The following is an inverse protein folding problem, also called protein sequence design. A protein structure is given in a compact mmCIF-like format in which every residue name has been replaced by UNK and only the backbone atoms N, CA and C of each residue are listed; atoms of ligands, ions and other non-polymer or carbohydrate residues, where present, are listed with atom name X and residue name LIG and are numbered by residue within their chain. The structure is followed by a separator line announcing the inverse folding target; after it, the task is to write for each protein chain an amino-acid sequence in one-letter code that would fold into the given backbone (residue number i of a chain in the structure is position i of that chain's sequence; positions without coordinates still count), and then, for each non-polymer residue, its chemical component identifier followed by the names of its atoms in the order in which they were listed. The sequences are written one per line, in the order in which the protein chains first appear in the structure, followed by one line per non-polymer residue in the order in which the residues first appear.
data_IF_873755239015
#
_entry.id   IF_873755239015
#
_cell.length_a   1.000
_cell.length_b   1.000
_cell.length_c   1.000
_cell.angle_alpha   90.00
_cell.angle_beta   90.00
_cell.angle_gamma   90.00
#
_symmetry.space_group_name_H-M   'P 1'
#
loop_
_entity.id
_entity.type
_entity.pdbx_description
1 polymer ?
#
# COMPACT_ATOMS: atom_id res chain seq x y z
N UNK A 1 14.89 20.13 23.87
CA UNK A 1 14.75 20.39 22.30
C UNK A 1 15.01 19.36 21.18
N UNK A 2 15.86 18.14 21.80
CA UNK A 2 16.80 17.53 20.49
C UNK A 2 15.51 16.35 20.26
N UNK A 3 14.74 15.70 20.80
CA UNK A 3 13.63 15.26 20.85
C UNK A 3 12.41 15.40 19.53
N UNK A 4 12.29 16.76 19.66
CA UNK A 4 11.53 17.37 18.40
C UNK A 4 11.77 17.53 17.61
N UNK A 5 13.37 18.17 17.32
CA UNK A 5 14.22 18.07 16.33
C UNK A 5 14.64 16.59 15.38
N UNK A 6 14.77 15.78 15.87
CA UNK A 6 14.88 14.47 15.99
C UNK A 6 13.74 13.58 14.93
N UNK A 7 12.44 13.73 15.66
CA UNK A 7 10.83 13.51 15.36
C UNK A 7 10.55 14.61 13.67
N UNK A 8 11.03 15.46 14.30
CA UNK A 8 10.65 16.25 12.18
C UNK A 8 11.09 15.68 11.11
N UNK A 9 12.57 15.40 11.49
CA UNK A 9 13.73 14.69 10.56
C UNK A 9 13.30 13.11 10.15
N UNK A 10 12.62 12.52 11.33
CA UNK A 10 12.22 11.45 11.03
C UNK A 10 10.60 11.32 10.19
N UNK A 11 9.71 12.46 10.33
CA UNK A 11 8.56 12.20 9.91
C UNK A 11 8.91 12.99 8.43
N UNK A 12 10.05 13.66 8.44
CA UNK A 12 10.09 14.69 6.76
C UNK A 12 10.09 13.85 5.29
N UNK A 13 10.54 12.57 5.19
CA UNK A 13 10.37 11.65 4.42
C UNK A 13 9.23 11.24 3.92
N UNK A 14 8.24 10.88 4.89
CA UNK A 14 7.00 10.66 4.74
C UNK A 14 6.24 11.46 4.27
N UNK A 15 6.13 12.81 4.85
CA UNK A 15 5.63 14.14 4.57
C UNK A 15 5.77 13.79 3.11
N UNK A 16 6.83 14.26 2.31
CA UNK A 16 7.57 13.81 1.14
C UNK A 16 7.02 13.12 0.24
N UNK A 17 6.61 11.78 0.69
CA UNK A 17 6.19 11.11 0.12
C UNK A 17 4.64 11.34 0.06
N UNK A 18 3.74 11.93 1.10
CA UNK A 18 2.57 12.34 1.25
C UNK A 18 2.53 13.86 0.38
N UNK A 19 3.34 14.47 -0.08
CA UNK A 19 3.04 15.48 -0.64
C UNK A 19 3.00 14.82 -2.46
N UNK A 20 4.05 13.49 -2.62
CA UNK A 20 4.16 13.44 -4.17
C UNK A 20 2.58 12.60 -4.38
N UNK A 21 2.54 11.87 -3.44
CA UNK A 21 0.50 11.28 -3.58
C UNK A 21 -0.46 12.11 -4.03
N UNK A 22 -0.12 13.12 -3.12
CA UNK A 22 -1.18 14.63 -3.18
C UNK A 22 -1.00 14.90 -4.94
N UNK A 23 -0.16 15.52 -5.35
CA UNK A 23 0.38 16.55 -6.78
C UNK A 23 0.44 15.28 -7.83
N UNK A 24 0.09 13.82 -7.52
CA UNK A 24 0.38 13.19 -8.69
C UNK A 24 -1.64 11.92 -8.62
N UNK A 25 -2.39 12.46 -7.09
CA UNK A 25 -3.06 11.79 -6.96
C UNK A 25 -4.37 12.58 -6.11
N UNK A 26 -4.56 13.61 -6.61
CA UNK A 26 -5.83 14.34 -6.00
C UNK A 26 -6.79 14.44 -7.20
N UNK A 27 -7.84 13.44 -7.59
CA UNK A 27 -9.14 14.00 -8.41
C UNK A 27 -10.47 12.78 -7.45
N UNK A 28 -11.58 13.63 -7.17
CA UNK A 28 -12.29 13.35 -6.51
C UNK A 28 -12.83 12.11 -6.71
N UNK A 29 -12.75 11.52 -7.91
CA UNK A 29 -13.46 10.34 -8.64
C UNK A 29 -12.69 8.87 -7.99
N UNK A 30 -14.34 7.91 -7.42
CA UNK A 30 -14.00 6.75 -7.39
C UNK A 30 -13.02 5.89 -7.48
N UNK A 31 -12.33 6.05 -8.67
CA UNK A 31 -10.96 5.69 -9.32
C UNK A 31 -9.86 5.78 -7.99
N UNK A 32 -9.64 6.94 -7.72
CA UNK A 32 -8.67 7.37 -6.62
C UNK A 32 -8.57 6.11 -5.20
N UNK A 33 -9.71 5.77 -4.99
CA UNK A 33 -9.70 5.24 -3.58
C UNK A 33 -8.21 4.11 -2.77
N UNK A 34 -7.69 4.36 -4.26
CA UNK A 34 -6.11 3.62 -4.01
C UNK A 34 -5.35 4.57 -3.46
N UNK A 35 -5.59 5.34 -3.80
CA UNK A 35 -4.44 6.48 -3.76
C UNK A 35 -4.50 7.10 -2.28
N UNK A 36 -6.16 7.25 -2.27
CA UNK A 36 -6.49 7.78 -0.57
C UNK A 36 -5.73 6.75 0.35
N UNK A 37 -6.26 5.26 0.40
CA UNK A 37 -5.70 4.53 1.22
C UNK A 37 -4.38 4.67 1.34
N UNK A 38 -3.76 4.37 0.54
CA UNK A 38 -2.00 4.81 1.04
C UNK A 38 -1.83 6.19 1.61
N UNK A 39 -2.26 7.24 1.30
CA UNK A 39 -1.96 8.11 1.64
C UNK A 39 -2.12 8.18 3.59
N UNK A 40 -3.61 7.98 3.52
CA UNK A 40 -4.19 7.68 4.88
C UNK A 40 -2.97 6.82 5.56
N UNK A 41 -2.68 5.74 4.92
CA UNK A 41 -1.47 4.82 5.42
C UNK A 41 -0.36 5.14 5.62
N UNK A 42 -0.11 6.15 5.27
CA UNK A 42 1.31 7.19 4.98
C UNK A 42 1.19 8.08 6.46
N UNK A 43 0.17 9.14 6.35
CA UNK A 43 -0.28 9.33 7.96
C UNK A 43 -0.39 9.30 8.82
N UNK A 44 -1.03 7.50 8.77
CA UNK A 44 -0.63 6.42 10.28
C UNK A 44 0.58 6.36 10.24
N UNK A 45 1.74 5.81 9.68
CA UNK A 45 2.81 5.88 9.76
C UNK A 45 3.55 6.79 10.02
N UNK A 46 3.49 8.03 9.85
CA UNK A 46 4.06 9.53 10.22
C UNK A 46 3.55 9.34 11.93
N UNK A 47 2.34 9.34 12.19
CA UNK A 47 2.19 8.99 13.83
C UNK A 47 2.80 7.99 14.59
N UNK A 48 2.70 6.84 13.79
CA UNK A 48 3.81 6.03 14.16
C UNK A 48 5.09 6.18 14.47
N UNK A 49 6.09 6.90 13.68
CA UNK A 49 7.04 7.49 13.60
C UNK A 49 7.31 8.71 14.67
N UNK A 50 6.20 9.34 15.07
CA UNK A 50 6.42 9.77 16.28
C UNK A 50 6.11 9.56 17.64
N UNK A 51 5.23 8.73 17.88
CA UNK A 51 5.09 7.68 19.11
C UNK A 51 6.14 7.02 19.04
N UNK A 52 7.38 6.27 17.98
CA UNK A 52 8.20 5.65 17.79
C UNK A 52 9.25 6.56 18.75
N UNK A 53 9.88 8.08 18.77
CA UNK A 53 10.49 8.77 19.29
C UNK A 53 10.58 8.76 20.64
N UNK A 54 9.43 8.60 21.80
CA UNK A 54 9.18 8.53 22.70
C UNK A 54 8.87 7.35 22.92
N UNK A 55 9.03 6.08 22.49
CA UNK A 55 9.45 4.36 22.53
C UNK A 55 9.45 4.54 24.32
N UNK A 56 10.14 5.08 24.73
CA UNK A 56 11.43 4.75 26.69
C UNK A 56 10.22 5.66 27.24
N UNK A 57 9.54 5.99 26.90
CA UNK A 57 8.29 6.81 28.11
C UNK A 57 6.87 5.96 27.56
N UNK A 58 6.82 4.76 27.48
CA UNK A 58 5.41 4.03 26.98
C UNK A 58 4.94 4.10 25.60
N UNK A 59 5.13 5.16 24.86
CA UNK A 59 4.68 5.26 23.36
C UNK A 59 5.23 3.98 22.80
N UNK A 60 5.28 3.45 22.56
CA UNK A 60 5.79 1.88 21.99
C UNK A 60 4.68 1.11 21.47
N UNK A 61 3.61 0.93 22.56
CA UNK A 61 2.57 0.24 21.93
C UNK A 61 1.77 1.23 21.46
N UNK A 62 1.24 2.35 21.78
CA UNK A 62 0.75 2.87 20.50
C UNK A 62 1.18 3.70 19.49
N UNK A 63 2.38 3.38 19.36
CA UNK A 63 3.04 3.37 18.26
C UNK A 63 2.91 2.00 16.64
N UNK A 64 3.19 1.04 17.36
CA UNK A 64 2.81 -0.30 17.05
C UNK A 64 1.18 -0.27 16.84
N UNK A 65 0.44 0.26 17.38
CA UNK A 65 -1.09 0.61 16.90
C UNK A 65 -0.97 1.48 15.51
N UNK A 66 -0.29 2.22 15.62
CA UNK A 66 -0.73 3.19 14.65
C UNK A 66 -0.18 2.68 13.18
N UNK A 67 1.56 2.12 13.22
CA UNK A 67 1.44 0.84 12.07
C UNK A 67 0.80 -0.06 11.66
N UNK A 68 0.10 -0.67 12.51
CA UNK A 68 -0.92 -1.29 12.19
C UNK A 68 -2.03 -1.21 11.76
N UNK A 69 -2.52 -0.15 11.94
CA UNK A 69 -3.66 0.79 11.33
C UNK A 69 -3.08 1.13 9.80
N UNK A 70 -1.52 1.77 9.77
CA UNK A 70 -1.21 2.21 8.44
C UNK A 70 -1.05 0.54 7.25
N UNK A 71 -0.50 -0.34 7.96
CA UNK A 71 -0.78 -2.06 7.45
C UNK A 71 -1.94 -2.49 7.40
N UNK A 72 -3.11 -2.26 7.58
CA UNK A 72 -4.43 -2.47 7.46
C UNK A 72 -5.14 -1.61 6.34
N UNK A 73 -4.87 -0.26 5.89
CA UNK A 73 -5.18 0.42 4.83
C UNK A 73 -3.95 -0.13 3.85
N UNK A 74 -2.97 -0.41 3.86
CA UNK A 74 -2.03 -1.13 2.73
C UNK A 74 -2.47 -1.94 2.19
N UNK A 75 -2.75 -3.01 2.68
CA UNK A 75 -3.51 -4.17 2.81
C UNK A 75 -4.85 -3.99 2.10
N UNK A 76 -6.09 -3.07 2.75
CA UNK A 76 -7.04 -2.88 1.87
C UNK A 76 -6.87 -1.92 0.60
N UNK A 77 -5.84 -1.33 0.38
CA UNK A 77 -5.52 -0.55 -0.85
C UNK A 77 -5.36 -1.51 -1.83
N UNK A 78 -4.23 -2.51 -1.83
CA UNK A 78 -3.77 -4.02 -2.65
C UNK A 78 -4.82 -4.76 -2.73
N UNK A 79 -5.88 -4.47 -2.35
CA UNK A 79 -7.72 -5.42 -2.36
C UNK A 79 -7.21 -6.40 -2.42
N UNK A 80 -8.65 -7.38 -2.09
CA UNK A 80 -8.96 -8.81 -1.83
C UNK A 80 -9.38 -9.61 -3.25
N UNK A 81 -9.90 -9.22 -4.75
CA UNK A 81 -9.86 -9.36 -5.43
C UNK A 81 -9.77 -10.94 -6.28
N UNK A 82 -8.32 -11.19 -6.06
CA UNK A 82 -7.99 -12.73 -6.20
C UNK A 82 -7.04 -13.22 -4.65
N UNK A 83 -7.55 -14.05 -4.13
CA UNK A 83 -7.05 -14.66 -2.76
C UNK A 83 -5.65 -14.95 -2.87
N UNK A 84 -5.46 -15.97 -4.15
CA UNK A 84 -4.61 -16.70 -4.30
C UNK A 84 -3.71 -17.45 -3.04
N UNK A 85 -4.46 -18.19 -2.26
CA UNK A 85 -4.19 -18.84 -1.52
C UNK A 85 -2.82 -19.49 -0.68
N UNK A 86 -2.15 -20.27 -2.28
CA UNK A 86 -0.82 -20.64 -2.29
C UNK A 86 0.25 -19.65 -1.72
N UNK A 87 -0.15 -18.27 -2.09
CA UNK A 87 0.88 -17.28 -1.45
C UNK A 87 0.69 -17.05 -0.46
N UNK A 88 -0.75 -17.09 -0.07
CA UNK A 88 -0.89 -16.56 1.51
C UNK A 88 -0.60 -17.40 2.49
N UNK A 89 -0.60 -18.81 2.18
CA UNK A 89 0.46 -20.01 2.62
C UNK A 89 1.93 -19.63 2.89
N UNK A 90 2.17 -18.85 1.71
CA UNK A 90 3.89 -18.96 1.70
C UNK A 90 4.43 -17.71 2.55
N UNK A 91 3.53 -16.67 2.49
CA UNK A 91 3.87 -15.44 3.40
C UNK A 91 3.68 -16.01 4.96
N UNK A 92 2.64 -16.53 5.22
CA UNK A 92 1.71 -16.40 6.51
C UNK A 92 3.06 -17.78 6.97
N UNK A 93 3.68 -19.11 6.11
CA UNK A 93 4.48 -19.54 6.87
C UNK A 93 5.79 -18.99 7.05
N UNK A 94 6.32 -17.95 6.14
CA UNK A 94 7.38 -17.19 6.72
C UNK A 94 7.05 -16.17 8.17
N UNK A 95 6.55 -15.34 8.12
CA UNK A 95 5.87 -14.46 9.20
C UNK A 95 5.70 -15.56 10.15
N UNK A 96 5.04 -16.67 10.15
CA UNK A 96 5.08 -17.90 11.15
C UNK A 96 6.37 -18.04 11.83
N UNK A 97 7.58 -18.44 11.13
CA UNK A 97 8.96 -18.83 11.58
C UNK A 97 9.23 -17.90 12.21
N UNK A 98 8.95 -16.30 11.72
CA UNK A 98 9.88 -15.49 12.15
C UNK A 98 9.27 -15.26 13.44
N UNK A 99 8.02 -15.28 13.87
CA UNK A 99 7.88 -14.58 14.81
C UNK A 99 7.87 -15.84 15.58
N UNK A 100 8.09 -17.21 15.24
CA UNK A 100 8.19 -18.52 16.28
C UNK A 100 9.59 -17.96 17.11
N UNK A 101 10.73 -17.82 16.63
CA UNK A 101 11.54 -17.33 16.93
C UNK A 101 11.80 -16.04 17.51
N UNK A 102 10.71 -15.12 17.82
CA UNK A 102 10.59 -14.48 18.74
C UNK A 102 9.56 -14.61 19.94
N UNK A 103 8.37 -15.83 20.08
CA UNK A 103 8.49 -16.29 20.75
C UNK A 103 8.98 -16.14 21.95
N UNK A 104 10.15 -17.06 22.28
CA UNK A 104 10.65 -17.76 23.63
C UNK A 104 11.30 -16.13 24.72
N UNK A 105 11.26 -14.60 23.86
CA UNK A 105 11.48 -13.85 24.31
C UNK A 105 10.50 -12.89 24.73
N UNK A 106 9.42 -12.75 24.30
CA UNK A 106 7.91 -12.67 23.94
C UNK A 106 7.65 -12.56 25.75
N UNK A 107 7.25 -11.69 26.67
CA UNK A 107 6.46 -11.74 27.61
C UNK A 107 5.05 -11.08 27.79
N UNK A 108 4.47 -12.18 28.70
CA UNK A 108 3.56 -11.62 28.93
C UNK A 108 1.98 -10.96 28.04
N UNK A 109 1.23 -9.85 27.96
CA UNK A 109 0.53 -9.32 26.94
C UNK A 109 1.13 -8.95 25.30
N UNK A 110 2.79 -8.51 25.58
CA UNK A 110 3.21 -8.52 24.16
C UNK A 110 2.91 -9.53 23.12
N UNK A 111 3.15 -10.68 23.26
CA UNK A 111 2.96 -12.10 22.70
C UNK A 111 1.58 -11.84 21.92
N UNK A 112 0.49 -11.57 22.62
CA UNK A 112 -0.76 -11.49 21.91
C UNK A 112 -1.10 -10.20 20.78
N UNK A 113 -0.27 -9.41 21.26
CA UNK A 113 0.16 -8.00 21.01
C UNK A 113 0.64 -7.98 19.33
N UNK A 114 2.11 -8.55 19.45
CA UNK A 114 3.18 -9.42 18.52
C UNK A 114 2.41 -10.45 17.04
N UNK A 115 1.39 -11.30 18.15
CA UNK A 115 1.02 -12.24 17.07
C UNK A 115 -0.65 -11.49 16.40
N UNK A 116 -0.92 -10.41 16.60
CA UNK A 116 -1.98 -10.01 16.21
C UNK A 116 -0.79 -8.75 15.09
N UNK A 117 -0.11 -8.10 15.05
CA UNK A 117 0.67 -7.73 14.36
C UNK A 117 1.10 -8.65 13.43
N UNK A 118 1.42 -9.35 13.61
CA UNK A 118 2.02 -10.44 12.92
C UNK A 118 1.09 -10.73 11.46
N UNK A 119 0.36 -10.96 11.99
CA UNK A 119 -1.12 -11.36 10.96
C UNK A 119 -1.62 -10.22 10.73
N UNK A 120 -1.18 -9.18 10.77
CA UNK A 120 -1.70 -7.88 10.34
C UNK A 120 -0.91 -7.33 9.06
N UNK A 121 0.92 -7.50 9.13
CA UNK A 121 1.74 -7.58 8.20
C UNK A 121 2.23 -8.81 7.43
N UNK A 122 1.50 -9.80 7.95
CA UNK A 122 1.80 -10.69 6.89
C UNK A 122 0.49 -10.57 6.04
N UNK A 123 -0.70 -10.46 6.68
CA UNK A 123 -1.92 -10.05 5.48
C UNK A 123 -1.49 -9.16 4.76
N UNK A 124 -0.95 -7.89 4.93
CA UNK A 124 -0.36 -6.89 3.96
C UNK A 124 0.51 -7.70 2.68
N UNK A 125 2.07 -8.23 3.12
CA UNK A 125 2.26 -8.77 2.28
C UNK A 125 2.07 -10.29 1.51
N UNK A 126 1.15 -10.48 1.99
CA UNK A 126 -0.32 -11.61 1.21
C UNK A 126 -0.75 -10.86 0.13
N UNK A 127 -1.15 -9.64 0.52
CA UNK A 127 -1.75 -9.10 -0.50
C UNK A 127 -1.09 -8.43 -1.55
N UNK A 128 0.23 -7.68 -1.18
CA UNK A 128 1.00 -7.28 -2.04
C UNK A 128 1.93 -8.48 -3.38
N UNK A 129 2.05 -9.70 -2.13
CA UNK A 129 3.00 -10.48 -3.56
C UNK A 129 1.53 -10.95 -4.23
N UNK A 130 0.23 -11.21 -4.18
CA UNK A 130 -1.22 -11.55 -4.99
C UNK A 130 -1.19 -10.64 -5.97
N UNK A 131 -0.95 -9.64 -5.78
CA UNK A 131 -0.97 -8.38 -7.06
C UNK A 131 -0.05 -8.41 -7.87
N UNK A 132 1.02 -9.29 -7.96
CA UNK A 132 1.93 -9.38 -8.30
C UNK A 132 1.41 -10.46 -9.88
N UNK A 133 1.27 -9.83 -11.17
CA UNK A 133 1.12 -11.16 -12.24
C UNK A 133 2.09 -10.52 -12.85
N UNK A 134 3.42 -11.63 -12.74
CA UNK A 134 4.89 -11.69 -13.64
C UNK A 134 4.59 -12.31 -14.92
N UNK A 135 3.27 -12.40 -15.99
CA UNK A 135 3.35 -13.31 -17.28
C UNK A 135 2.44 -12.19 -17.88
N UNK A 136 1.64 -11.44 -17.61
CA UNK A 136 0.52 -10.72 -19.10
C UNK A 136 0.41 -8.67 -18.87
N UNK A 137 1.76 -8.19 -17.97
CA UNK A 137 1.30 -7.27 -18.19
C UNK A 137 2.36 -5.82 -17.91
N UNK A 138 2.57 -4.75 -19.11
CA UNK A 138 3.32 -3.70 -19.11
C UNK A 138 3.64 -3.10 -17.90
N UNK A 139 3.01 -3.24 -17.00
CA UNK A 139 3.54 -2.25 -15.69
C UNK A 139 3.42 -3.32 -14.77
N UNK A 140 4.43 -4.20 -15.01
CA UNK A 140 4.75 -4.88 -13.61
C UNK A 140 5.41 -4.21 -12.75
N UNK A 141 6.79 -3.94 -13.40
CA UNK A 141 7.25 -2.80 -12.02
C UNK A 141 7.09 -2.21 -11.04
N UNK A 142 5.62 -1.45 -11.11
CA UNK A 142 4.87 -0.51 -10.12
C UNK A 142 4.28 -1.36 -9.08
N UNK A 143 3.61 -2.59 -9.59
CA UNK A 143 3.69 -4.00 -8.77
C UNK A 143 4.72 -4.51 -8.35
N UNK A 144 5.76 -4.74 -8.10
CA UNK A 144 6.62 -5.11 -8.19
C UNK A 144 7.34 -4.13 -6.74
N UNK A 145 7.23 -3.02 -7.43
CA UNK A 145 7.41 -1.91 -6.21
C UNK A 145 6.35 -1.95 -4.63
N UNK A 146 5.30 -2.01 -5.07
CA UNK A 146 4.47 -2.87 -3.47
C UNK A 146 4.93 -3.88 -2.98
N UNK A 147 5.06 -5.32 -3.92
CA UNK A 147 5.47 -6.38 -3.11
C UNK A 147 7.25 -5.99 -2.68
N UNK A 148 8.22 -5.19 -3.57
CA UNK A 148 9.33 -4.78 -2.47
C UNK A 148 9.17 -4.30 -1.71
N UNK A 149 8.23 -3.11 -1.87
CA UNK A 149 7.92 -2.52 -0.45
C UNK A 149 7.62 -3.18 0.22
N UNK A 150 6.47 -3.88 0.64
CA UNK A 150 6.03 -5.02 1.70
C UNK A 150 7.09 -6.10 2.52
N UNK A 151 8.01 -6.42 1.73
CA UNK A 151 8.87 -7.01 2.09
C UNK A 151 10.36 -6.07 2.83
N UNK A 152 10.32 -5.00 2.26
CA UNK A 152 11.07 -3.99 2.87
C UNK A 152 10.99 -3.70 4.40
N UNK A 153 9.19 -3.60 4.52
CA UNK A 153 8.37 -3.43 5.81
C UNK A 153 8.78 -4.63 6.47
N UNK A 154 8.62 -5.52 6.51
CA UNK A 154 8.63 -6.61 7.24
C UNK A 154 9.85 -7.17 7.79
N UNK A 155 10.88 -6.68 6.64
CA UNK A 155 12.42 -6.77 7.04
C UNK A 155 12.42 -5.47 8.40
N UNK A 156 12.18 -4.07 8.43
CA UNK A 156 12.30 -3.28 9.08
C UNK A 156 11.62 -3.40 10.24
N UNK A 157 10.25 -4.07 10.41
CA UNK A 157 9.55 -4.31 11.23
C UNK A 157 10.41 -5.31 12.28
N UNK A 158 10.67 -6.17 11.68
CA UNK A 158 11.25 -8.04 12.23
C UNK A 158 12.67 -7.36 12.88
N UNK A 159 13.18 -6.15 12.38
CA UNK A 159 14.63 -5.64 13.04
C UNK A 159 14.39 -4.65 14.30
N UNK A 160 12.96 -3.73 13.92
CA UNK A 160 12.65 -3.39 15.49
C UNK A 160 12.50 -4.25 16.73
N UNK A 161 12.10 -5.56 16.27
CA UNK A 161 11.77 -6.39 17.21
C UNK A 161 12.75 -6.98 17.97
N UNK A 162 14.10 -7.43 16.56
CA UNK A 162 15.28 -7.76 17.03
C UNK A 162 16.12 -6.93 18.13
N UNK A 163 15.97 -5.57 17.86
CA UNK A 163 16.94 -4.48 18.99
C UNK A 163 16.16 -4.51 20.20
N UNK A 164 14.57 -4.46 19.81
CA UNK A 164 13.98 -4.33 21.08
C UNK A 164 14.17 -5.52 22.13
N UNK A 165 13.58 -7.12 22.04
CA UNK A 165 13.54 -8.17 22.59
C UNK A 165 14.33 -9.39 22.40
N UNK A 166 15.10 -8.96 21.61
CA UNK A 166 16.40 -10.26 21.42
C UNK A 166 17.66 -9.76 21.98
N UNK A 167 18.30 -8.64 21.29
CA UNK A 167 19.93 -7.96 21.43
C UNK A 167 19.56 -6.42 21.10
N UNK A 168 20.70 -5.77 21.47
CA UNK A 168 20.80 -4.57 20.78
C UNK A 168 21.59 -5.05 19.68
N UNK A 169 20.95 -4.41 18.02
CA UNK A 169 21.35 -4.91 16.99
C UNK A 169 22.45 -3.64 16.67
N UNK A 170 23.66 -3.95 16.40
CA UNK A 170 24.61 -2.95 15.61
C UNK A 170 23.61 -1.93 14.80
N UNK A 171 24.16 -0.81 14.42
CA UNK A 171 23.38 0.32 13.80
C UNK A 171 21.85 -0.18 12.93
N UNK A 172 21.14 -0.73 14.20
CA UNK A 172 19.83 -0.93 14.17
C UNK A 172 19.37 0.59 13.37
N UNK A 173 18.77 1.47 14.01
CA UNK A 173 18.45 2.58 13.87
C UNK A 173 19.10 2.96 12.21
N UNK A 174 19.85 2.98 11.69
CA UNK A 174 20.14 3.15 10.23
C UNK A 174 19.62 2.10 9.46
N UNK A 175 19.95 0.51 9.90
CA UNK A 175 19.06 -0.31 9.10
C UNK A 175 17.28 -0.42 8.88
N UNK A 176 17.04 -0.06 10.18
CA UNK A 176 15.44 0.20 10.30
C UNK A 176 14.95 1.64 9.40
N UNK A 177 16.20 2.86 9.32
CA UNK A 177 14.91 3.92 8.44
C UNK A 177 15.22 3.69 7.04
N UNK A 178 16.55 2.87 6.85
CA UNK A 178 16.78 2.65 5.43
C UNK A 178 15.84 1.57 4.61
N UNK A 179 15.47 0.62 5.60
CA UNK A 179 14.35 -0.49 5.39
C UNK A 179 13.18 0.28 5.26
N UNK A 180 12.85 0.87 6.38
CA UNK A 180 11.50 1.14 6.09
C UNK A 180 10.79 2.55 5.10
N UNK A 181 11.96 3.11 4.82
CA UNK A 181 12.01 4.63 4.02
C UNK A 181 12.09 4.02 2.06
N UNK A 182 12.33 2.38 2.30
CA UNK A 182 12.54 1.82 0.85
C UNK A 182 11.05 1.55 0.75
N UNK A 183 10.74 1.08 1.94
CA UNK A 183 9.53 0.36 1.97
C UNK A 183 8.22 1.22 1.45
N UNK A 184 8.20 2.36 2.45
CA UNK A 184 7.29 3.38 2.05
C UNK A 184 7.36 4.15 0.75
N UNK A 185 8.27 4.13 0.21
CA UNK A 185 8.99 4.74 -1.23
C UNK A 185 8.33 3.61 -2.16
N UNK A 186 8.42 2.35 -1.78
CA UNK A 186 8.08 1.39 -2.86
C UNK A 186 6.51 1.11 -2.66
N UNK A 187 5.86 1.15 -1.57
CA UNK A 187 4.14 1.28 -1.32
C UNK A 187 3.98 2.71 -2.01
N UNK A 188 4.29 3.91 -2.06
CA UNK A 188 4.02 4.97 -2.57
C UNK A 188 4.23 5.57 -3.59
N UNK A 189 5.30 4.53 -5.34
CA UNK A 189 5.80 4.72 -6.51
C UNK A 189 4.37 3.11 -6.99
N UNK A 190 3.82 2.61 -5.78
CA UNK A 190 2.14 2.03 -6.55
C UNK A 190 1.14 2.50 -6.87
N UNK A 191 1.17 3.61 -6.09
CA UNK A 191 0.16 4.55 -6.85
C UNK A 191 0.04 5.25 -8.58
N UNK A 192 1.24 5.30 -8.59
CA UNK A 192 1.46 5.97 -9.94
C UNK A 192 0.38 5.43 -11.13
N UNK A 193 0.90 3.80 -11.43
CA UNK A 193 0.30 3.09 -11.79
C UNK A 193 -1.52 2.80 -11.80
N UNK A 194 -1.99 2.74 -10.74
CA UNK A 194 -3.46 2.39 -10.40
C UNK A 194 -4.15 3.82 -11.11
N UNK A 195 -3.13 4.58 -11.51
CA UNK A 195 -3.96 5.87 -12.03
C UNK A 195 -4.27 6.11 -13.78
N UNK A 196 -2.62 5.56 -14.11
CA UNK A 196 -3.00 5.24 -15.58
C UNK A 196 -4.19 4.50 -15.80
N UNK A 197 -4.13 3.06 -15.47
CA UNK A 197 -4.90 1.86 -15.53
C UNK A 197 -6.08 3.05 -15.60
N UNK A 198 -6.69 3.58 -14.95
CA UNK A 198 -8.11 4.22 -14.67
C UNK A 198 -8.34 5.12 -15.97
N UNK A 199 -6.91 6.32 -16.12
CA UNK A 199 -7.11 7.35 -17.50
C UNK A 199 -7.56 6.15 -18.56
N UNK A 200 -7.09 5.29 -19.13
CA UNK A 200 -6.75 4.54 -19.82
C UNK A 200 -8.10 3.62 -19.80
N UNK A 201 -9.00 3.36 -18.81
CA UNK A 201 -10.30 2.92 -19.03
C UNK A 201 -11.17 3.98 -18.86
N UNK A 202 -11.38 4.78 -18.69
CA UNK A 202 -12.03 6.17 -19.16
C UNK A 202 -11.86 6.55 -20.65
N UNK A 203 -10.65 6.94 -20.75
CA UNK A 203 -10.86 7.13 -22.23
C UNK A 203 -10.94 5.61 -23.04
N UNK A 204 -11.29 4.74 -22.94
CA UNK A 204 -11.88 3.55 -23.82
C UNK A 204 -12.93 3.40 -23.39
N UNK A 205 -13.81 3.96 -22.16
CA UNK A 205 -15.27 4.17 -22.57
C UNK A 205 -16.01 5.17 -22.83
N UNK A 206 -15.05 6.40 -23.11
CA UNK A 206 -15.30 7.55 -23.99
C UNK A 206 -15.57 7.15 -25.24
N UNK A 207 -14.19 6.06 -25.93
CA UNK A 207 -14.26 5.57 -27.31
C UNK A 207 -15.39 4.65 -27.11
N UNK A 208 -15.72 4.40 -26.60
CA UNK A 208 -16.70 2.86 -26.88
C UNK A 208 -18.18 4.12 -27.00
N UNK A 209 -18.53 4.90 -26.17
CA UNK A 209 -19.69 6.01 -26.33
C UNK A 209 -19.79 6.51 -27.18
N UNK A 210 -18.31 7.48 -27.78
CA UNK A 210 -18.75 7.87 -29.39
C UNK A 210 -18.87 7.26 -30.54
N UNK A 211 -18.24 6.07 -30.15
CA UNK A 211 -18.55 4.78 -31.08
C UNK A 211 -20.25 4.69 -31.66
N UNK A 212 -20.97 4.28 -30.32
CA UNK A 212 -22.43 3.97 -30.08
C UNK A 212 -23.18 5.30 -30.43
N UNK A 213 -23.13 6.61 -30.40
CA UNK A 213 -23.63 7.63 -30.29
C UNK A 213 -23.59 8.32 -32.05
N UNK A 214 -22.23 7.33 -33.12
CA UNK A 214 -22.09 7.61 -34.51
C UNK A 214 -23.20 6.48 -34.93
N UNK A 215 -23.36 5.59 -34.63
CA UNK A 215 -24.03 4.33 -34.90
C UNK A 215 -25.67 4.91 -35.04
N UNK A 216 -25.67 4.75 -33.79
CA UNK A 216 -27.07 5.69 -33.87
C UNK A 216 -27.71 6.95 -34.61
N UNK A 217 -26.60 7.99 -34.65
CA UNK A 217 -26.89 8.70 -35.25
C UNK A 217 -27.19 7.97 -37.42
N UNK A 218 -26.32 7.52 -37.31
CA UNK A 218 -26.46 6.91 -38.84
C UNK A 218 -27.16 6.44 -39.40
N UNK A 219 -27.66 5.18 -38.57
CA UNK A 219 -28.65 4.13 -38.96
C UNK A 219 -30.34 5.47 -38.56
N UNK A 220 -30.42 6.61 -37.76
CA UNK A 220 -31.41 7.01 -38.08
C UNK A 220 -31.05 8.32 -39.20
N UNK A 221 -30.51 9.09 -39.72
CA UNK A 221 -29.76 9.33 -41.13
C UNK A 221 -30.30 8.47 -42.26
N UNK A 222 -30.31 6.95 -42.20
CA UNK A 222 -30.62 6.44 -43.38
C UNK A 222 -32.07 5.98 -43.27
N UNK A 223 -32.56 6.09 -41.93
CA UNK A 223 -34.47 5.81 -41.83
C UNK A 223 -34.80 6.73 -42.76
N UNK A 224 -34.07 8.06 -42.24
CA UNK A 224 -35.11 9.61 -42.91
C UNK A 224 -34.73 9.50 -44.27
N UNK A 225 -33.87 9.01 -44.88
CA UNK A 225 -33.56 8.65 -46.35
C UNK A 225 -34.61 7.86 -47.27
N UNK A 226 -34.30 7.10 -46.49
CA UNK A 226 -35.71 5.91 -47.23
C UNK A 226 -36.78 6.45 -46.79
N UNK A 227 -37.20 6.76 -45.82
CA UNK A 227 -38.61 7.45 -45.77
C UNK A 227 -38.94 8.60 -46.75
N UNK A 228 -38.20 9.81 -47.24
CA UNK A 228 -38.24 10.66 -47.86
C UNK A 228 -37.99 9.93 -49.52
N UNK A 229 -37.36 9.31 -50.18
CA UNK A 229 -37.63 8.05 -51.32
C UNK A 229 -38.98 7.58 -51.60
N UNK A 230 -39.65 7.38 -50.44
CA UNK A 230 -40.91 6.55 -50.59
C UNK A 230 -41.77 7.50 -50.75
N UNK A 231 -42.00 8.90 -50.34
CA UNK A 231 -43.09 9.87 -50.81
C UNK A 231 -42.91 10.19 -51.68
N UNK A 232 -41.92 10.38 -52.83
CA UNK A 232 -42.15 10.46 -54.10
C UNK A 232 -42.30 9.95 -55.11
#
# INVERSE_FOLDING_TARGET
MDSIFYCVIKILPIISLMIFVLLHGMNFSEAYVYSRRILIGLLFSAFGDAFMVWKKNGYFIPAVGMFAIAQLLYARAFGFRDLKIKHGVCCGSLCSVMFLFLLPVLEGKMVWIGMTYCALICGMLWRAVARVQLFNDLWTWTKLCSCGGAIFFVISDYIICLDKFLAPVPYAHQLIMSTYYTAQLGITLSVIDSQADIVIEQSLKETENWKTQRIEKGSFEEKVDKNCKKTN
#
